data_IF_834916847165
#
_entry.id   IF_834916847165
#
_cell.length_a   1.000
_cell.length_b   1.000
_cell.length_c   1.000
_cell.angle_alpha   90.00
_cell.angle_beta   90.00
_cell.angle_gamma   90.00
#
_symmetry.space_group_name_H-M   'P 1'
#
loop_
_entity.id
_entity.type
_entity.pdbx_description
1 polymer ?
#
# COMPACT_ATOMS: atom_id res chain seq x y z
N UNK A 1 -13.47 -18.38 -0.17
CA UNK A 1 -13.34 -16.85 -0.55
C UNK A 1 -14.39 -15.46 -0.39
N UNK A 2 -15.41 -15.84 0.04
CA UNK A 2 -16.64 -15.05 1.09
C UNK A 2 -15.78 -14.08 2.19
N UNK A 3 -14.77 -14.78 3.23
CA UNK A 3 -14.22 -14.16 4.11
C UNK A 3 -12.99 -12.84 3.61
N UNK A 4 -12.64 -13.64 2.66
CA UNK A 4 -11.26 -12.31 2.49
C UNK A 4 -11.50 -11.34 1.64
N UNK A 5 -12.91 -11.22 1.26
CA UNK A 5 -13.75 -9.86 0.76
C UNK A 5 -14.32 -8.94 2.00
N UNK A 6 -14.56 -9.36 3.54
CA UNK A 6 -15.28 -8.64 4.45
C UNK A 6 -13.94 -8.25 5.14
N UNK A 7 -12.31 -8.64 5.17
CA UNK A 7 -11.49 -8.47 5.84
C UNK A 7 -10.46 -7.73 4.73
N UNK A 8 -10.49 -7.57 3.97
CA UNK A 8 -9.49 -6.60 2.89
C UNK A 8 -9.33 -5.47 3.36
N UNK A 9 -11.27 -4.86 3.60
CA UNK A 9 -11.20 -3.36 3.50
C UNK A 9 -10.69 -3.16 4.83
N UNK A 10 -10.80 -4.04 5.69
CA UNK A 10 -10.10 -3.85 7.12
C UNK A 10 -8.62 -4.04 7.17
N UNK A 11 -8.04 -4.60 6.83
CA UNK A 11 -6.79 -5.29 5.79
C UNK A 11 -6.26 -3.62 5.37
N UNK A 12 -6.59 -2.88 4.27
CA UNK A 12 -6.27 -1.82 3.78
C UNK A 12 -6.46 -0.54 4.89
N UNK A 13 -7.31 -0.50 5.84
CA UNK A 13 -7.19 0.84 6.82
C UNK A 13 -6.56 0.81 7.46
N UNK A 14 -6.27 -0.70 7.78
CA UNK A 14 -4.71 -0.57 8.61
C UNK A 14 -3.26 -1.08 8.32
N UNK A 15 -3.39 -1.19 7.10
CA UNK A 15 -2.07 -1.11 6.59
C UNK A 15 -1.57 0.65 6.08
N UNK A 16 -2.64 1.25 5.66
CA UNK A 16 -2.85 2.56 5.56
C UNK A 16 -2.67 3.28 7.19
N UNK A 17 -2.97 2.87 8.50
CA UNK A 17 -2.67 3.57 9.13
C UNK A 17 -1.40 3.48 9.77
N UNK A 18 -0.42 2.21 9.57
CA UNK A 18 0.78 1.93 9.84
C UNK A 18 1.80 2.61 8.67
N UNK A 19 1.31 3.06 7.52
CA UNK A 19 2.20 3.70 6.47
C UNK A 19 1.93 5.10 6.98
N UNK A 20 1.00 5.58 6.98
CA UNK A 20 1.00 6.98 7.45
C UNK A 20 1.79 7.45 8.48
N UNK A 21 1.69 5.90 9.29
CA UNK A 21 2.24 6.72 11.06
C UNK A 21 4.16 6.81 10.46
N UNK A 22 4.55 5.66 9.86
CA UNK A 22 5.67 5.17 9.49
C UNK A 22 6.15 6.76 8.84
N UNK A 23 5.67 6.94 7.99
CA UNK A 23 5.68 8.17 6.89
C UNK A 23 6.30 9.01 7.95
N UNK A 24 4.87 9.64 8.40
CA UNK A 24 5.07 10.60 9.59
C UNK A 24 6.51 10.78 10.82
N UNK A 25 6.44 9.64 10.77
CA UNK A 25 7.80 9.07 11.68
C UNK A 25 9.01 9.68 10.67
N UNK A 26 9.42 9.09 9.87
CA UNK A 26 10.38 9.19 9.23
C UNK A 26 10.52 11.25 8.75
N UNK A 27 9.01 11.63 8.26
CA UNK A 27 9.60 12.95 8.16
C UNK A 27 9.81 13.81 9.28
N UNK A 28 9.72 13.45 10.61
CA UNK A 28 9.41 14.44 12.10
C UNK A 28 11.14 13.74 12.05
N UNK A 29 11.43 12.86 12.34
CA UNK A 29 12.92 12.18 12.44
C UNK A 29 13.92 12.38 11.71
N UNK A 30 13.84 12.83 10.23
CA UNK A 30 14.52 13.17 9.11
C UNK A 30 14.34 14.28 8.48
N UNK A 31 15.23 15.25 8.21
CA UNK A 31 14.82 16.24 7.56
C UNK A 31 14.35 16.09 5.96
N UNK A 32 13.71 15.41 5.76
CA UNK A 32 12.78 14.75 4.27
C UNK A 32 12.12 15.81 4.39
N UNK A 33 12.21 15.96 2.74
CA UNK A 33 11.70 17.20 2.37
C UNK A 33 10.00 16.76 2.04
N UNK A 34 9.33 17.70 2.97
CA UNK A 34 7.64 16.95 2.92
C UNK A 34 6.92 16.87 1.76
N UNK A 35 7.18 17.92 0.44
CA UNK A 35 6.32 17.69 -0.72
C UNK A 35 6.59 16.22 -1.13
N UNK A 36 7.61 15.56 -0.96
CA UNK A 36 7.90 13.89 -1.15
C UNK A 36 7.20 13.09 -0.44
N UNK A 37 6.58 13.24 0.88
CA UNK A 37 5.27 12.64 1.15
C UNK A 37 3.96 12.67 1.20
N UNK A 38 3.71 13.78 0.48
CA UNK A 38 2.33 14.00 -0.30
C UNK A 38 2.06 12.72 -0.93
N UNK A 39 2.43 11.88 -2.20
CA UNK A 39 2.34 11.10 -2.77
C UNK A 39 1.86 9.34 -1.67
N UNK A 40 2.40 9.40 -0.81
CA UNK A 40 2.52 8.57 0.30
C UNK A 40 1.16 8.99 1.03
N UNK A 41 0.84 9.99 1.98
CA UNK A 41 -0.23 10.30 2.24
C UNK A 41 -1.39 10.12 1.14
N UNK A 42 -1.36 10.66 -0.05
CA UNK A 42 -2.43 10.42 -1.25
C UNK A 42 -2.88 8.96 -0.89
N UNK A 43 -1.59 8.20 -1.39
CA UNK A 43 -1.78 7.06 -1.55
C UNK A 43 -3.06 5.97 -0.08
N UNK A 44 -2.64 6.52 1.01
CA UNK A 44 -3.01 6.09 2.30
C UNK A 44 -4.23 6.22 2.17
N UNK A 45 -4.77 7.89 1.80
CA UNK A 45 -6.37 8.33 1.44
C UNK A 45 -6.99 7.86 0.84
N UNK A 46 -6.62 7.44 -0.55
CA UNK A 46 -7.29 6.47 -1.81
C UNK A 46 -7.48 4.97 -0.93
N UNK A 47 -6.74 4.72 -0.51
CA UNK A 47 -6.59 3.09 0.37
C UNK A 47 -7.97 3.49 1.28
N UNK A 48 -8.01 4.30 2.53
CA UNK A 48 -9.27 4.21 2.99
C UNK A 48 -10.26 4.62 2.44
N UNK A 49 -10.47 5.78 0.98
CA UNK A 49 -11.55 6.00 0.73
C UNK A 49 -12.24 4.69 0.12
N UNK A 50 -11.24 3.81 -0.52
CA UNK A 50 -11.48 2.62 -1.18
C UNK A 50 -12.12 1.75 -0.87
N UNK A 51 -11.58 1.32 0.69
CA UNK A 51 -12.01 0.82 1.63
C UNK A 51 -13.50 1.04 2.14
N UNK A 52 -13.46 2.62 2.17
CA UNK A 52 -15.26 3.23 2.58
C UNK A 52 -16.08 2.32 1.49
N UNK A 53 -16.21 2.64 0.37
CA UNK A 53 -16.84 2.52 -0.94
C UNK A 53 -16.36 0.80 -1.63
N UNK A 54 -16.19 -0.36 -1.19
CA UNK A 54 -15.64 -1.44 -1.06
C UNK A 54 -16.41 -2.16 -1.72
N UNK A 55 -17.79 -1.96 -1.93
CA UNK A 55 -19.05 -2.87 -2.13
C UNK A 55 -19.14 -2.45 -3.89
N UNK A 56 -18.70 -1.20 -4.01
CA UNK A 56 -18.76 -0.55 -5.28
C UNK A 56 -17.78 -1.24 -6.34
N UNK A 57 -17.75 -1.68 -7.43
CA UNK A 57 -16.74 -1.93 -8.66
C UNK A 57 -15.86 -0.77 -8.74
N UNK A 58 -15.90 0.47 -8.33
CA UNK A 58 -15.02 1.36 -8.44
C UNK A 58 -14.42 1.62 -7.14
N UNK A 59 -14.93 1.27 -5.78
CA UNK A 59 -14.10 1.11 -5.17
C UNK A 59 -13.06 0.04 -5.25
N UNK A 60 -13.20 -0.61 -5.34
CA UNK A 60 -12.06 -2.28 -5.63
C UNK A 60 -11.17 -1.54 -6.64
N UNK A 61 -11.79 -1.29 -7.65
CA UNK A 61 -11.03 -0.74 -8.77
C UNK A 61 -10.10 0.25 -7.94
N UNK A 62 -10.54 1.44 -7.72
CA UNK A 62 -9.50 1.93 -6.53
C UNK A 62 -8.62 1.93 -5.92
N UNK A 63 -8.96 1.13 -5.03
CA UNK A 63 -8.28 0.09 -3.95
C UNK A 63 -7.31 -0.53 -4.75
N UNK A 64 -7.74 -1.70 -5.83
CA UNK A 64 -5.98 -2.01 -7.06
C UNK A 64 -5.31 -0.69 -7.43
N UNK A 65 -5.60 0.33 -7.78
CA UNK A 65 -4.89 1.57 -8.13
C UNK A 65 -3.84 2.14 -6.82
N UNK A 66 -4.43 1.87 -5.71
CA UNK A 66 -3.46 2.12 -4.68
C UNK A 66 -2.74 1.40 -4.64
N UNK A 67 -3.07 -0.04 -4.15
CA UNK A 67 -2.13 -1.16 -3.92
C UNK A 67 -1.14 -0.93 -4.60
N UNK A 68 -1.13 -0.98 -6.18
CA UNK A 68 -0.32 -0.56 -7.16
C UNK A 68 1.05 0.30 -6.87
N UNK A 69 0.26 1.43 -6.76
CA UNK A 69 1.33 2.60 -6.94
C UNK A 69 1.89 2.35 -5.22
N UNK A 70 1.50 2.08 -4.02
CA UNK A 70 2.02 1.23 -3.36
C UNK A 70 3.34 0.76 -3.36
N UNK A 71 2.79 -0.42 -3.84
CA UNK A 71 4.03 -1.74 -4.31
C UNK A 71 4.99 -1.42 -5.23
N UNK A 72 4.88 -0.83 -6.01
CA UNK A 72 5.70 0.27 -6.64
C UNK A 72 6.36 1.15 -6.25
N UNK A 73 5.60 1.80 -4.98
CA UNK A 73 7.04 3.08 -4.34
C UNK A 73 7.74 2.01 -3.20
N UNK A 74 7.20 1.47 -2.70
CA UNK A 74 8.14 0.50 -1.84
C UNK A 74 8.77 -0.26 -2.40
N UNK A 75 8.22 -0.79 -3.59
CA UNK A 75 9.73 -1.63 -4.30
C UNK A 75 10.96 -0.94 -4.57
N UNK A 76 10.77 0.75 -5.31
CA UNK A 76 11.94 1.55 -5.45
C UNK A 76 12.36 1.72 -4.48
N UNK A 77 11.37 2.32 -3.13
CA UNK A 77 12.52 2.43 -2.37
C UNK A 77 13.45 1.32 -1.89
N UNK A 78 12.95 0.05 -1.66
CA UNK A 78 13.92 -1.08 -1.31
C UNK A 78 15.04 -1.05 -2.07
N UNK A 79 14.73 -1.37 -3.81
CA UNK A 79 16.09 -1.38 -4.64
C UNK A 79 16.62 -0.58 -4.31
N UNK A 80 16.53 1.15 -4.46
CA UNK A 80 17.70 1.87 -4.27
C UNK A 80 18.60 1.62 -2.87
N UNK A 81 17.52 1.05 -2.25
CA UNK A 81 18.33 0.69 -0.73
C UNK A 81 19.34 -0.34 -0.77
N UNK A 82 18.65 -1.26 -1.46
CA UNK A 82 19.71 -2.31 -1.72
C UNK A 82 21.22 -2.28 -2.74
N UNK A 83 21.25 -0.85 -3.17
CA UNK A 83 22.43 -0.56 -4.56
C UNK A 83 23.26 -0.97 -3.54
N UNK A 84 24.75 -1.82 -3.53
CA UNK A 84 26.15 -1.95 -3.01
C UNK A 84 26.66 -1.22 -2.86
N UNK A 85 26.53 0.45 -4.10
CA UNK A 85 27.55 1.46 -4.00
C UNK A 85 26.59 2.80 -3.58
N UNK A 86 25.22 2.96 -3.53
CA UNK A 86 24.84 4.31 -2.63
C UNK A 86 24.39 3.90 -1.59
N UNK A 87 23.35 2.73 -1.47
CA UNK A 87 22.64 2.80 -0.70
C UNK A 87 22.69 2.35 1.08
N UNK A 88 22.51 2.88 1.60
CA UNK A 88 22.86 2.79 3.21
C UNK A 88 22.64 2.09 4.01
N UNK A 89 21.84 0.62 3.30
CA UNK A 89 21.21 -0.31 3.80
C UNK A 89 20.37 -0.74 5.12
N UNK A 90 19.95 0.70 5.45
CA UNK A 90 19.01 0.74 6.41
C UNK A 90 17.71 0.54 5.99
N UNK A 91 17.14 0.25 7.23
CA UNK A 91 15.34 -0.15 7.11
C UNK A 91 15.12 -1.01 5.98
N UNK A 92 16.05 -1.91 5.52
CA UNK A 92 15.84 -3.22 4.27
C UNK A 92 14.49 -4.37 5.07
N UNK A 93 14.60 -4.50 6.61
CA UNK A 93 13.61 -5.60 6.83
C UNK A 93 12.38 -5.31 6.81
N UNK A 94 12.12 -3.96 7.50
CA UNK A 94 10.75 -3.02 7.29
C UNK A 94 10.54 -3.08 6.34
N UNK A 95 11.19 -2.88 4.99
CA UNK A 95 10.71 -2.30 3.80
C UNK A 95 10.54 -3.79 3.00
N UNK A 96 10.95 -4.69 3.55
CA UNK A 96 10.70 -6.01 2.95
C UNK A 96 9.38 -6.76 3.48
N UNK A 97 9.22 -6.21 4.86
CA UNK A 97 7.66 -6.43 4.88
C UNK A 97 6.52 -5.98 4.82
N UNK A 98 6.57 -4.21 4.50
CA UNK A 98 5.78 -3.55 4.29
C UNK A 98 5.85 -3.70 2.61
N UNK A 99 6.89 -4.50 1.89
CA UNK A 99 6.28 -4.61 0.45
C UNK A 99 5.38 -6.21 0.22
N UNK A 100 6.33 -6.72 0.62
CA UNK A 100 4.74 -8.19 1.16
C UNK A 100 3.87 -7.89 1.55
N UNK A 101 3.37 -7.27 2.18
CA UNK A 101 1.88 -6.72 2.92
C UNK A 101 1.07 -6.06 1.26
N UNK A 102 1.79 -5.20 0.88
CA UNK A 102 1.38 -4.18 0.09
C UNK A 102 1.23 -5.37 -1.22
N UNK A 103 2.07 -6.49 -1.71
CA UNK A 103 1.77 -7.04 -2.91
C UNK A 103 0.52 -7.64 -2.37
N UNK A 104 0.77 -8.65 -1.32
CA UNK A 104 -0.58 -9.41 -0.74
C UNK A 104 -1.87 -8.34 -1.48
N UNK A 105 -2.17 -7.84 -0.20
CA UNK A 105 -3.07 -6.52 -0.96
C UNK A 105 -4.05 -6.09 -2.06
N UNK A 106 -2.54 -6.28 -3.16
CA UNK A 106 -2.54 -6.07 -4.59
C UNK A 106 -3.65 -7.76 -5.37
N UNK A 107 -3.01 -8.04 -4.63
CA UNK A 107 -3.28 -9.72 -5.57
C UNK A 107 -4.61 -9.94 -4.84
N UNK A 108 -4.85 -10.04 -3.45
CA UNK A 108 -6.36 -10.21 -3.16
C UNK A 108 -7.27 -9.05 -3.34
N UNK A 109 -6.91 -7.99 -3.61
CA UNK A 109 -8.12 -7.04 -4.35
C UNK A 109 -8.08 -7.58 -5.97
N UNK A 110 -7.16 -7.79 -6.48
CA UNK A 110 -7.11 -8.15 -8.12
C UNK A 110 -7.89 -9.43 -8.23
N UNK A 111 -7.58 -10.38 -7.48
CA UNK A 111 -8.89 -11.84 -7.21
C UNK A 111 -10.16 -11.37 -6.76
N UNK A 112 -10.69 -10.29 -5.98
CA UNK A 112 -11.78 -10.17 -5.82
C UNK A 112 -12.55 -9.53 -6.70
N UNK A 113 -11.59 -8.72 -7.70
CA UNK A 113 -12.09 -8.05 -9.20
C UNK A 113 -11.92 -8.87 -10.59
N UNK A 114 -11.91 -10.31 -10.40
CA UNK A 114 -11.65 -10.74 -10.98
C UNK A 114 -13.32 -11.91 -10.72
N UNK A 115 -13.44 -12.02 -9.40
CA UNK A 115 -14.75 -12.82 -9.09
C UNK A 115 -16.38 -12.17 -8.93
N UNK A 116 -15.94 -10.72 -9.38
CA UNK A 116 -17.18 -9.76 -9.48
C UNK A 116 -17.42 -9.51 -10.65
N UNK A 117 -16.51 -9.73 -11.63
CA UNK A 117 -16.42 -9.73 -12.99
C UNK A 117 -17.11 -11.30 -13.74
N UNK A 118 -16.43 -12.33 -13.34
CA UNK A 118 -16.82 -13.63 -13.95
C UNK A 118 -17.87 -14.01 -12.87
N UNK A 119 -19.02 -13.57 -12.75
CA UNK A 119 -20.17 -14.74 -12.02
C UNK A 119 -20.43 -15.89 -12.55
N UNK A 120 -20.42 -16.69 -11.34
CA UNK A 120 -20.15 -18.35 -11.84
C UNK A 120 -21.43 -19.07 -12.52
#
# INVERSE_FOLDING_TARGET
MGEFQTYLPIYAIVLAAILCVGETLILVRTNKYWPLSIDDYLACGVLIISALIFESAAGVVLMLCAWAFMTGNLYAMLFTRLDPHTGTRERIPALSVLLGAASLGLVATFATLISRMVPA
#
